data_IF_665594585392
#
_entry.id   IF_665594585392
#
_cell.length_a   1.000
_cell.length_b   1.000
_cell.length_c   1.000
_cell.angle_alpha   90.00
_cell.angle_beta   90.00
_cell.angle_gamma   90.00
#
_symmetry.space_group_name_H-M   'P 1'
#
loop_
_entity.id
_entity.type
_entity.pdbx_description
1 polymer ?
#
# COMPACT_ATOMS: atom_id res chain seq x y z
N UNK A 1 11.48 8.46 -18.00
CA UNK A 1 10.26 7.51 -17.83
C UNK A 1 9.85 7.95 -16.48
N UNK A 2 8.59 8.47 -15.93
CA UNK A 2 8.03 8.30 -14.52
C UNK A 2 8.57 7.03 -14.45
N UNK A 3 9.32 6.99 -13.23
CA UNK A 3 9.44 5.80 -11.76
C UNK A 3 8.48 5.23 -10.95
N UNK A 4 7.67 4.06 -11.23
CA UNK A 4 6.99 2.94 -10.07
C UNK A 4 7.07 4.18 -9.13
N UNK A 5 5.72 4.79 -8.24
CA UNK A 5 5.87 5.19 -6.90
C UNK A 5 4.98 3.92 -5.90
N UNK A 6 5.83 3.62 -5.09
CA UNK A 6 5.48 2.80 -4.14
C UNK A 6 5.27 3.54 -2.87
N UNK A 7 4.25 4.36 -2.86
CA UNK A 7 3.81 5.44 -1.57
C UNK A 7 2.75 4.25 -0.49
N UNK A 8 2.41 2.98 -0.70
CA UNK A 8 1.70 1.94 0.03
C UNK A 8 3.11 1.62 0.51
N UNK A 9 2.42 0.86 2.15
CA UNK A 9 3.64 0.43 2.47
C UNK A 9 2.75 -0.84 3.25
N UNK A 10 3.74 -2.07 3.37
CA UNK A 10 2.79 -3.11 4.09
C UNK A 10 4.35 -3.72 4.88
N UNK A 11 4.13 -4.68 5.85
CA UNK A 11 5.43 -5.32 6.99
C UNK A 11 5.72 -6.13 6.18
N UNK A 12 6.72 -6.74 6.56
CA UNK A 12 8.04 -7.65 5.63
C UNK A 12 7.14 -9.45 5.93
N UNK A 13 6.37 -9.29 7.26
CA UNK A 13 5.84 -10.74 7.19
C UNK A 13 4.79 -11.01 5.99
N UNK A 14 3.96 -9.72 6.03
CA UNK A 14 2.78 -10.20 5.13
C UNK A 14 3.54 -10.12 3.69
N UNK A 15 4.11 -8.81 3.20
CA UNK A 15 4.91 -9.05 1.88
C UNK A 15 5.75 -10.11 1.46
N UNK A 16 6.35 -11.15 2.03
CA UNK A 16 6.98 -11.96 2.20
C UNK A 16 6.29 -13.27 1.94
N UNK A 17 5.27 -13.57 2.93
CA UNK A 17 3.69 -14.43 2.49
C UNK A 17 3.32 -14.35 1.22
N UNK A 18 3.06 -12.98 0.98
CA UNK A 18 2.25 -12.69 -0.70
C UNK A 18 3.44 -12.96 -1.71
N UNK A 19 4.68 -12.54 -1.86
CA UNK A 19 5.61 -13.11 -2.61
C UNK A 19 5.71 -14.76 -2.76
N UNK A 20 5.57 -15.59 -1.22
CA UNK A 20 5.65 -17.06 -1.48
C UNK A 20 4.65 -17.44 -2.15
N UNK A 21 3.43 -16.60 -1.91
CA UNK A 21 2.15 -17.76 -2.39
C UNK A 21 2.15 -16.96 -4.21
N UNK A 22 2.32 -15.84 -4.38
CA UNK A 22 2.08 -15.55 -5.75
C UNK A 22 3.72 -15.28 -5.93
N UNK A 23 4.67 -16.37 -6.79
CA UNK A 23 5.63 -16.67 -7.31
C UNK A 23 5.36 -15.68 -8.74
N UNK A 24 4.28 -15.17 -9.46
CA UNK A 24 4.22 -14.81 -10.61
C UNK A 24 4.27 -13.01 -10.67
N UNK A 25 4.40 -12.70 -8.88
CA UNK A 25 3.73 -11.01 -9.20
C UNK A 25 5.69 -10.41 -9.52
N UNK A 26 5.54 -9.21 -9.61
CA UNK A 26 6.24 -8.46 -10.24
C UNK A 26 7.02 -7.91 -8.37
N UNK A 27 8.45 -8.19 -8.69
CA UNK A 27 9.10 -7.67 -7.76
C UNK A 27 10.24 -7.36 -7.72
N UNK A 28 10.53 -5.58 -7.63
CA UNK A 28 11.43 -4.99 -7.42
C UNK A 28 12.59 -4.75 -6.66
N UNK A 29 13.52 -5.10 -6.36
CA UNK A 29 14.74 -5.29 -5.26
C UNK A 29 15.72 -4.09 -5.50
N UNK A 30 15.63 -3.72 -4.29
CA UNK A 30 16.55 -1.95 -3.89
C UNK A 30 15.63 -0.88 -4.81
N UNK A 31 14.32 -0.82 -4.53
CA UNK A 31 13.46 -0.20 -5.13
C UNK A 31 13.07 1.60 -4.51
N UNK A 32 13.56 1.46 -2.84
CA UNK A 32 13.59 2.51 -2.19
C UNK A 32 14.84 3.03 -2.31
N UNK A 33 14.91 3.87 -3.10
CA UNK A 33 16.54 4.75 -3.68
C UNK A 33 16.60 6.16 -2.79
N UNK A 34 15.66 6.09 -1.54
CA UNK A 34 15.67 7.33 -0.34
C UNK A 34 17.25 6.58 0.48
N UNK A 35 17.83 7.19 0.94
CA UNK A 35 18.94 7.19 2.00
C UNK A 35 18.04 6.93 3.68
N UNK A 36 18.42 6.16 4.32
CA UNK A 36 17.91 5.85 5.97
C UNK A 36 17.25 4.38 6.39
N UNK A 37 16.76 4.22 7.19
CA UNK A 37 16.55 2.40 7.60
C UNK A 37 15.65 2.04 6.71
N UNK A 38 15.32 2.93 5.14
CA UNK A 38 15.01 1.93 4.58
C UNK A 38 15.06 1.82 3.20
N UNK A 39 15.98 2.43 3.31
CA UNK A 39 17.37 2.27 1.74
C UNK A 39 17.19 0.91 1.44
N UNK A 40 16.95 0.59 -0.22
CA UNK A 40 16.86 -0.70 -1.10
C UNK A 40 15.77 -1.42 -0.33
N UNK A 41 14.76 -0.97 0.36
CA UNK A 41 13.67 -1.79 0.48
C UNK A 41 13.05 -1.91 -1.19
N UNK A 42 12.80 -3.46 -0.61
CA UNK A 42 12.06 -4.20 -2.35
C UNK A 42 9.99 -3.37 -2.30
N UNK A 43 9.94 -3.36 -3.25
CA UNK A 43 8.53 -3.23 -3.98
C UNK A 43 8.18 -4.05 -4.64
N UNK A 44 6.70 -4.61 -4.53
CA UNK A 44 6.08 -5.71 -4.68
C UNK A 44 4.48 -5.07 -5.40
N UNK A 45 4.28 -5.19 -6.71
CA UNK A 45 3.19 -5.28 -7.34
C UNK A 45 1.82 -6.34 -7.01
N UNK A 46 0.58 -5.67 -6.55
CA UNK A 46 -0.43 -6.06 -6.22
C UNK A 46 -1.45 -6.24 -7.15
N UNK A 47 -1.55 -7.12 -8.39
CA UNK A 47 -2.39 -6.15 -9.38
C UNK A 47 -3.93 -6.19 -8.82
N UNK A 48 -4.30 -6.50 -8.41
CA UNK A 48 -5.69 -5.98 -7.39
C UNK A 48 -6.03 -6.25 -6.32
N UNK A 49 -6.20 -4.98 -5.35
CA UNK A 49 -6.72 -4.70 -4.47
C UNK A 49 -7.73 -4.62 -4.09
N UNK A 50 -8.66 -5.03 -3.22
CA UNK A 50 -10.00 -4.51 -2.95
C UNK A 50 -10.19 -4.21 -1.14
N UNK A 51 -11.05 -2.92 -1.79
CA UNK A 51 -11.23 -1.83 -0.61
C UNK A 51 -12.79 -1.30 -0.82
N UNK A 52 -13.34 -1.05 0.30
CA UNK A 52 -14.81 -0.87 0.20
C UNK A 52 -16.01 -1.00 -0.72
N UNK A 53 -15.68 -2.35 -1.06
CA UNK A 53 -16.64 -3.01 -2.13
C UNK A 53 -16.46 -2.34 -3.79
N UNK A 54 -14.74 -2.32 -3.82
CA UNK A 54 -14.34 -1.64 -4.96
C UNK A 54 -12.77 -2.35 -5.05
N UNK A 55 -12.66 -2.98 -6.56
CA UNK A 55 -11.10 -3.93 -7.10
C UNK A 55 -10.86 -2.45 -7.94
N UNK A 56 -9.39 -2.63 -7.40
CA UNK A 56 -8.51 -1.36 -8.43
C UNK A 56 -7.25 -1.95 -8.27
N UNK A 57 -6.09 -1.23 -9.29
CA UNK A 57 -5.31 -1.75 -9.33
C UNK A 57 -4.08 -1.46 -10.84
N UNK A 58 -3.25 -1.57 -11.41
CA UNK A 58 -1.90 -2.82 -9.81
C UNK A 58 -1.94 -1.51 -8.83
N UNK A 59 -1.47 -2.01 -7.77
CA UNK A 59 -0.79 -0.98 -6.43
C UNK A 59 0.47 -1.85 -6.70
N UNK A 60 1.54 -0.75 -6.40
CA UNK A 60 2.78 -0.50 -5.60
C UNK A 60 2.83 -0.91 -3.66
N UNK A 61 3.45 -1.67 -3.51
CA UNK A 61 3.66 -1.80 -1.60
C UNK A 61 5.21 -1.75 -1.78
N UNK A 62 5.73 -0.95 -0.90
CA UNK A 62 7.04 -1.12 -0.41
C UNK A 62 7.00 -1.86 1.01
N UNK A 63 7.68 -2.63 0.90
CA UNK A 63 8.41 -3.81 2.34
C UNK A 63 8.78 -2.55 3.41
N UNK A 64 8.47 -2.69 4.56
CA UNK A 64 8.72 -1.87 5.58
C UNK A 64 9.09 -3.71 6.89
N UNK A 65 9.80 -3.33 7.43
CA UNK A 65 9.98 -4.09 8.78
C UNK A 65 8.89 -3.85 9.56
N UNK A 66 8.18 -5.39 10.26
CA UNK A 66 6.89 -5.07 11.25
C UNK A 66 7.05 -4.40 12.39
N UNK A 67 8.34 -4.07 12.87
CA UNK A 67 8.38 -3.40 13.58
C UNK A 67 8.09 -1.81 13.77
N UNK A 68 8.31 -1.41 12.24
CA UNK A 68 7.93 -0.12 11.33
C UNK A 68 6.21 0.45 11.99
N UNK A 69 5.45 -0.39 11.88
CA UNK A 69 3.93 -0.12 12.17
C UNK A 69 3.75 -0.86 13.83
N UNK A 70 4.59 -2.24 14.28
CA UNK A 70 3.74 -2.77 15.70
C UNK A 70 4.19 -1.91 16.54
N UNK A 71 5.59 -1.37 16.60
CA UNK A 71 6.03 -0.83 18.06
C UNK A 71 5.35 0.73 18.62
N UNK A 72 5.21 1.24 17.73
CA UNK A 72 4.85 2.59 17.97
C UNK A 72 3.49 3.23 17.30
N UNK A 73 3.13 2.90 16.08
CA UNK A 73 1.85 2.62 15.86
C UNK A 73 0.54 2.16 16.19
N UNK A 74 0.96 1.33 16.44
CA UNK A 74 -0.75 0.03 16.97
C UNK A 74 -0.66 0.45 18.51
N UNK A 75 0.34 0.95 18.69
CA UNK A 75 -0.65 1.27 20.09
C UNK A 75 -1.51 2.59 20.32
N UNK A 76 -1.33 3.17 19.31
CA UNK A 76 -2.45 4.21 19.30
C UNK A 76 -3.73 3.54 18.55
N UNK A 77 -4.23 2.81 18.29
CA UNK A 77 -5.03 2.09 17.14
C UNK A 77 -5.74 0.82 17.60
N UNK A 78 -7.09 0.66 17.08
CA UNK A 78 -8.21 -0.32 17.68
C UNK A 78 -7.66 -1.46 17.61
N UNK A 79 -6.89 -1.34 16.59
CA UNK A 79 -6.09 -2.65 16.08
C UNK A 79 -4.79 -2.62 15.34
N UNK A 80 -3.88 -3.71 15.53
CA UNK A 80 -2.86 -3.94 15.06
C UNK A 80 -2.84 -3.42 13.43
N UNK A 81 -1.78 -2.54 13.12
CA UNK A 81 -1.82 -2.25 11.95
C UNK A 81 -0.56 -2.91 11.05
N UNK A 82 -0.95 -3.82 9.92
CA UNK A 82 0.33 -4.15 9.00
C UNK A 82 0.73 -3.70 8.14
N UNK A 83 -0.08 -2.39 7.90
CA UNK A 83 0.54 -1.37 6.50
C UNK A 83 -0.20 -0.12 6.50
N UNK A 84 -0.01 0.97 5.50
CA UNK A 84 -0.87 1.91 5.03
C UNK A 84 -0.80 2.23 3.49
N UNK A 85 -2.05 2.51 3.44
CA UNK A 85 -2.17 2.93 1.90
C UNK A 85 -2.00 4.43 1.75
N UNK A 86 -1.02 4.84 0.66
CA UNK A 86 -0.16 6.06 0.28
C UNK A 86 -1.09 6.07 -0.74
N UNK A 87 -0.23 7.16 -1.82
CA UNK A 87 -1.23 7.63 -3.08
C UNK A 87 -0.66 6.82 -4.36
N UNK A 88 -0.16 5.51 -4.20
CA UNK A 88 -0.48 4.62 -5.05
C UNK A 88 -1.12 3.45 -5.03
N UNK A 89 -2.20 3.48 -4.36
CA UNK A 89 -3.88 2.74 -4.14
C UNK A 89 -4.93 3.94 -4.14
N UNK A 90 -4.16 5.23 -3.31
CA UNK A 90 -5.04 6.48 -2.98
C UNK A 90 -5.86 7.08 -4.66
N UNK A 91 -5.00 6.97 -5.59
CA UNK A 91 -5.18 7.73 -6.76
C UNK A 91 -6.28 7.20 -7.39
N UNK A 92 -7.04 6.17 -7.00
CA UNK A 92 -8.02 5.26 -7.70
C UNK A 92 -9.47 5.52 -7.18
N UNK A 93 -9.06 6.65 -5.93
CA UNK A 93 -10.20 7.45 -4.96
C UNK A 93 -10.17 8.76 -4.43
N UNK A 94 -11.57 9.31 -4.72
CA UNK A 94 -11.81 10.59 -3.63
C UNK A 94 -11.79 9.94 -2.45
N UNK A 95 -11.35 10.30 -1.09
CA UNK A 95 -11.51 9.53 -0.15
C UNK A 95 -11.91 10.83 1.00
N UNK A 96 -13.41 10.36 1.73
CA UNK A 96 -13.76 11.17 2.63
C UNK A 96 -13.42 10.68 3.86
N UNK A 97 -13.01 11.21 5.26
CA UNK A 97 -12.66 11.27 6.38
C UNK A 97 -13.56 11.59 7.29
N UNK A 98 -14.54 11.12 7.84
CA UNK A 98 -15.34 11.63 8.63
C UNK A 98 -14.87 10.69 9.90
N UNK A 99 -14.27 12.23 10.45
CA UNK A 99 -13.89 11.81 11.89
C UNK A 99 -14.69 11.90 13.18
N UNK A 100 -15.49 12.72 13.32
CA UNK A 100 -16.49 12.07 14.15
C UNK A 100 -17.40 10.83 14.19
N UNK A 101 -17.90 10.77 12.11
CA UNK A 101 -18.55 9.11 12.80
C UNK A 101 -17.45 8.06 12.43
N UNK A 102 -16.07 8.31 13.02
CA UNK A 102 -15.21 7.38 12.74
C UNK A 102 -15.37 6.65 11.73
N UNK A 103 -15.36 6.73 10.21
CA UNK A 103 -15.87 6.21 9.18
C UNK A 103 -14.58 7.09 7.80
N UNK A 104 -14.36 6.16 6.96
CA UNK A 104 -13.88 6.77 5.53
C UNK A 104 -14.55 6.38 4.68
N UNK A 105 -14.79 6.76 3.43
CA UNK A 105 -15.53 6.86 2.39
C UNK A 105 -14.59 6.47 1.07
N UNK A 106 -14.71 5.47 0.71
CA UNK A 106 -13.83 5.86 -0.80
C UNK A 106 -15.17 5.72 -2.51
N UNK A 107 -15.17 6.68 -2.76
CA UNK A 107 -15.68 6.96 -3.47
C UNK A 107 -14.96 6.73 -5.69
N UNK A 108 -14.72 5.68 -5.99
CA UNK A 108 -13.99 5.27 -6.99
C UNK A 108 -14.23 6.42 -8.32
N UNK A 109 -13.06 6.39 -8.65
CA UNK A 109 -12.34 7.93 -9.67
C UNK A 109 -13.12 6.83 -11.16
N UNK A 110 -13.67 7.73 -11.60
CA UNK A 110 -13.57 6.88 -12.81
C UNK A 110 -12.60 6.99 -13.96
N UNK A 111 -12.85 5.72 -14.93
CA UNK A 111 -11.34 5.32 -15.78
C UNK A 111 -11.43 6.46 -16.63
N UNK A 112 -10.74 7.28 -16.75
CA UNK A 112 -10.90 8.52 -17.94
C UNK A 112 -10.69 7.87 -19.20
N UNK A 113 -11.82 7.61 -19.82
CA UNK A 113 -11.74 7.05 -21.43
C UNK A 113 -10.98 8.39 -22.03
N UNK A 114 -10.33 8.00 -22.90
CA UNK A 114 -10.25 7.67 -24.25
C UNK A 114 -11.44 7.65 -24.52
N UNK A 115 -11.86 9.50 -24.97
CA UNK A 115 -12.69 9.55 -26.08
C UNK A 115 -12.36 9.34 -27.38
#
# INVERSE_FOLDING_TARGET
GAGECGTSFIVASVFDDWRQKHPDWQVVENADVRSGAAAGAAMIEVPAVSIAGHTVGPVWFTRRADSSFHEYMSSFMDRKVEGALGGSLLRWFVVDVDYPGARARFTRIPDSGQE
#
